data_IF_896469625727
#
_entry.id   IF_896469625727
#
_cell.length_a   1.000
_cell.length_b   1.000
_cell.length_c   1.000
_cell.angle_alpha   90.00
_cell.angle_beta   90.00
_cell.angle_gamma   90.00
#
_symmetry.space_group_name_H-M   'P 1'
#
loop_
_entity.id
_entity.type
_entity.pdbx_description
1 polymer ?
#
# COMPACT_ATOMS: atom_id res chain seq x y z
N UNK A 1 -10.07 0.56 8.08
CA UNK A 1 -11.60 0.89 8.69
C UNK A 1 -12.31 0.11 8.39
N UNK A 2 -13.62 -0.10 7.13
CA UNK A 2 -14.07 -1.21 6.69
C UNK A 2 -13.77 -2.62 6.65
N UNK A 3 -12.05 -2.93 6.14
CA UNK A 3 -12.10 -4.27 6.39
C UNK A 3 -11.81 -4.72 7.42
N UNK A 4 -11.68 -4.15 8.42
CA UNK A 4 -11.50 -4.31 9.98
C UNK A 4 -12.80 -4.89 10.36
N UNK A 5 -14.17 -4.07 10.11
CA UNK A 5 -15.66 -4.31 10.62
C UNK A 5 -15.48 -5.68 10.07
N UNK A 6 -15.05 -6.29 9.10
CA UNK A 6 -15.67 -7.46 8.31
C UNK A 6 -14.59 -8.27 8.68
N UNK A 7 -13.55 -8.01 10.04
CA UNK A 7 -12.90 -8.90 10.59
C UNK A 7 -11.22 -9.24 9.19
N UNK A 8 -11.49 -8.73 8.68
CA UNK A 8 -10.34 -8.95 7.68
C UNK A 8 -9.42 -8.35 7.55
N UNK A 9 -8.89 -7.90 8.96
CA UNK A 9 -7.56 -6.88 8.51
C UNK A 9 -5.85 -7.45 8.38
N UNK A 10 -6.21 -8.92 7.93
CA UNK A 10 -5.09 -10.05 6.77
C UNK A 10 -5.31 -9.27 5.29
N UNK A 11 -6.10 -8.49 5.01
CA UNK A 11 -5.89 -7.71 3.67
C UNK A 11 -5.14 -6.38 3.71
N UNK A 12 -4.04 -7.08 3.15
CA UNK A 12 -3.13 -6.23 2.52
C UNK A 12 -3.40 -4.55 1.71
N UNK A 13 -3.19 -3.48 2.20
CA UNK A 13 -3.94 -2.24 1.65
C UNK A 13 -2.58 -1.60 0.84
N UNK A 14 -2.51 -1.39 -0.46
CA UNK A 14 -1.62 -0.61 -1.42
C UNK A 14 -1.84 0.41 -2.03
N UNK A 15 -1.54 1.59 -1.57
CA UNK A 15 -1.90 2.79 -2.04
C UNK A 15 -0.89 3.31 -3.76
N UNK A 16 -2.01 3.74 -4.65
CA UNK A 16 -1.17 4.67 -5.88
C UNK A 16 -1.57 5.67 -6.64
N UNK A 17 -1.23 6.62 -7.15
CA UNK A 17 -1.61 7.85 -8.34
C UNK A 17 -0.23 9.01 -7.80
N UNK A 18 -1.27 9.57 -8.01
CA UNK A 18 -0.66 10.93 -7.20
C UNK A 18 -0.99 11.57 -5.91
N UNK A 19 0.73 11.23 -5.00
CA UNK A 19 0.41 11.33 -3.12
C UNK A 19 1.43 12.35 -3.40
N UNK A 20 1.22 13.17 -2.45
CA UNK A 20 2.19 14.23 -2.48
C UNK A 20 2.89 13.40 -1.05
N UNK A 21 4.08 13.74 -1.07
CA UNK A 21 5.27 13.03 -0.41
C UNK A 21 4.95 13.54 1.44
N UNK A 22 4.60 14.26 1.40
CA UNK A 22 4.16 14.63 2.96
C UNK A 22 3.34 13.71 3.85
N UNK A 23 2.00 13.37 2.89
CA UNK A 23 1.09 12.42 2.80
C UNK A 23 1.58 11.10 3.20
N UNK A 24 2.96 10.74 2.82
CA UNK A 24 3.28 8.92 2.95
C UNK A 24 2.82 8.74 4.59
N UNK A 25 3.62 9.30 5.60
CA UNK A 25 3.96 8.95 6.66
C UNK A 25 2.32 8.46 7.37
N UNK A 26 1.10 9.55 6.78
CA UNK A 26 -0.30 9.31 7.33
C UNK A 26 -1.04 8.17 6.80
N UNK A 27 -0.37 7.75 5.13
CA UNK A 27 -0.86 6.49 4.57
C UNK A 27 -0.50 5.45 5.53
N UNK A 28 0.96 5.20 5.24
CA UNK A 28 1.45 4.23 6.53
C UNK A 28 0.82 4.00 7.60
N UNK A 29 0.76 4.99 8.54
CA UNK A 29 0.00 5.39 10.18
C UNK A 29 -1.32 4.86 10.04
N UNK A 30 -1.90 4.88 8.47
CA UNK A 30 -3.58 4.36 8.60
C UNK A 30 -3.79 2.87 7.94
N UNK A 31 -2.42 2.34 7.66
CA UNK A 31 -2.17 0.92 7.30
C UNK A 31 -2.27 0.70 5.85
N UNK A 32 -1.62 1.78 5.42
CA UNK A 32 -0.46 1.02 3.88
C UNK A 32 0.25 0.58 4.18
N UNK A 33 0.35 -0.58 3.28
CA UNK A 33 1.41 -1.61 3.22
C UNK A 33 3.19 -0.72 2.34
N UNK A 34 2.44 -0.51 1.37
CA UNK A 34 3.05 0.46 0.07
C UNK A 34 2.49 1.69 -0.74
N UNK A 35 3.22 2.32 -0.92
CA UNK A 35 2.72 3.69 -1.84
C UNK A 35 3.71 3.62 -3.03
N UNK A 36 2.83 3.72 -4.16
CA UNK A 36 3.53 3.76 -5.65
C UNK A 36 3.18 5.27 -6.05
N UNK A 37 3.65 5.48 -6.45
CA UNK A 37 3.66 7.19 -6.92
C UNK A 37 4.09 7.29 -8.53
N UNK A 38 3.69 8.21 -9.20
CA UNK A 38 3.56 8.62 -10.47
C UNK A 38 5.06 8.19 -11.38
N UNK A 39 4.95 7.47 -12.28
CA UNK A 39 6.09 6.44 -13.05
C UNK A 39 6.66 5.57 -12.29
N UNK A 40 6.12 5.18 -11.92
CA UNK A 40 6.60 3.26 -10.91
C UNK A 40 6.26 2.34 -12.11
N UNK A 41 7.12 1.65 -12.43
CA UNK A 41 7.24 0.98 -13.56
C UNK A 41 6.69 -0.21 -12.60
N UNK A 42 5.36 -0.98 -13.76
CA UNK A 42 4.96 -2.21 -13.13
C UNK A 42 5.45 -3.26 -12.74
N UNK A 43 6.67 -3.41 -13.41
CA UNK A 43 7.56 -4.67 -13.04
C UNK A 43 7.81 -4.58 -11.63
N UNK A 44 8.44 -3.20 -10.98
CA UNK A 44 9.30 -3.47 -9.88
C UNK A 44 7.91 -3.11 -8.94
N UNK A 45 6.74 -2.79 -9.05
CA UNK A 45 6.01 -3.05 -7.86
C UNK A 45 5.29 -3.87 -8.05
N UNK A 46 4.71 -4.69 -8.88
CA UNK A 46 4.53 -6.21 -8.90
C UNK A 46 5.53 -7.34 -8.09
N UNK A 47 6.58 -6.84 -8.41
CA UNK A 47 7.89 -8.03 -7.54
C UNK A 47 7.62 -7.30 -6.07
N UNK A 48 7.39 -6.01 -5.97
CA UNK A 48 7.64 -4.73 -4.45
C UNK A 48 6.10 -5.52 -3.58
N UNK A 49 5.37 -6.31 -4.52
CA UNK A 49 3.85 -7.06 -3.72
C UNK A 49 3.97 -7.85 -3.60
N UNK A 50 4.90 -8.80 -4.69
CA UNK A 50 4.83 -9.89 -4.02
C UNK A 50 5.72 -10.52 -3.31
N UNK A 51 7.29 -9.59 -2.93
CA UNK A 51 7.39 -9.77 -1.43
C UNK A 51 6.88 -9.16 -0.43
N UNK A 52 6.00 -8.21 -0.61
CA UNK A 52 5.21 -7.94 0.77
C UNK A 52 4.61 -8.99 1.29
N UNK A 53 4.08 -9.60 0.41
CA UNK A 53 2.91 -10.57 0.15
C UNK A 53 3.63 -11.93 1.03
N UNK A 54 4.44 -12.51 0.38
CA UNK A 54 5.24 -13.41 0.68
C UNK A 54 6.01 -13.50 2.35
N UNK A 55 6.40 -12.85 2.95
CA UNK A 55 7.09 -11.64 3.81
C UNK A 55 5.93 -11.88 5.41
#
# INVERSE_FOLDING_TARGET
EELKKYGREDIMVIVGGVIPKQDYQYLFDAGAVAVFGPGTKISDAAIKILEILID
#
